data_IF_431456130343
#
_entry.id   IF_431456130343
#
_cell.length_a   1.000
_cell.length_b   1.000
_cell.length_c   1.000
_cell.angle_alpha   90.00
_cell.angle_beta   90.00
_cell.angle_gamma   90.00
#
_symmetry.space_group_name_H-M   'P 1'
#
loop_
_entity.id
_entity.type
_entity.pdbx_description
1 polymer ?
#
# COMPACT_ATOMS: atom_id res chain seq x y z
N UNK A 1 32.00 34.47 -19.79
CA UNK A 1 31.55 34.76 -20.77
C UNK A 1 31.00 33.80 -21.54
N UNK A 2 29.38 33.97 -22.46
CA UNK A 2 28.82 34.63 -22.60
C UNK A 2 27.45 35.43 -22.52
N UNK A 3 26.60 36.16 -22.21
CA UNK A 3 25.31 36.97 -21.71
C UNK A 3 24.22 36.56 -22.52
N UNK A 4 23.13 36.22 -22.22
CA UNK A 4 22.10 36.58 -23.00
C UNK A 4 20.89 37.14 -22.28
N UNK A 5 19.97 38.46 -23.10
CA UNK A 5 19.79 39.62 -22.36
C UNK A 5 18.39 38.78 -22.48
N UNK A 6 18.01 40.00 -21.14
CA UNK A 6 16.39 40.14 -20.86
C UNK A 6 15.52 40.77 -21.95
N UNK A 7 14.30 40.95 -22.51
CA UNK A 7 13.74 41.90 -22.60
C UNK A 7 12.85 42.55 -22.09
N UNK A 8 13.13 44.01 -21.55
CA UNK A 8 12.57 45.12 -21.33
C UNK A 8 11.18 45.40 -21.70
N UNK A 9 10.16 44.93 -21.17
CA UNK A 9 8.89 46.11 -21.57
C UNK A 9 7.79 46.06 -20.62
N UNK A 10 7.81 47.40 -19.91
CA UNK A 10 6.90 48.67 -20.31
C UNK A 10 5.52 48.86 -19.64
N UNK A 11 5.76 49.84 -18.13
CA UNK A 11 4.39 50.22 -17.55
C UNK A 11 3.68 51.01 -18.62
N UNK A 12 2.66 51.28 -18.69
CA UNK A 12 1.93 52.94 -19.03
C UNK A 12 1.41 52.86 -17.76
N UNK A 13 1.11 54.45 -17.36
CA UNK A 13 0.24 54.73 -16.50
C UNK A 13 -0.75 54.85 -15.91
N UNK A 14 -2.19 56.31 -15.49
CA UNK A 14 -3.02 55.86 -14.86
C UNK A 14 -3.89 56.56 -15.93
N UNK A 15 -5.10 55.89 -16.29
CA UNK A 15 -6.17 56.51 -17.38
C UNK A 15 -7.33 56.47 -16.53
N UNK A 16 -7.99 57.67 -16.52
CA UNK A 16 -9.26 58.48 -16.88
C UNK A 16 -10.56 57.11 -15.99
N UNK A 17 -11.41 58.00 -14.97
CA UNK A 17 -12.54 57.55 -14.48
C UNK A 17 -13.13 57.91 -15.77
N UNK A 18 -14.54 57.15 -15.83
CA UNK A 18 -16.02 56.83 -16.71
C UNK A 18 -16.63 55.92 -15.90
N UNK A 19 -17.56 56.77 -14.90
CA UNK A 19 -18.55 56.46 -14.05
C UNK A 19 -20.03 55.89 -14.94
N UNK A 20 -20.11 54.68 -15.17
CA UNK A 20 -21.01 54.39 -16.17
C UNK A 20 -21.83 52.92 -14.72
N UNK A 21 -22.96 53.99 -14.41
CA UNK A 21 -24.11 53.36 -13.29
C UNK A 21 -24.72 51.91 -14.16
N UNK A 22 -23.99 50.83 -13.91
CA UNK A 22 -25.21 49.33 -14.29
C UNK A 22 -25.12 49.25 -13.32
N UNK A 23 -26.50 49.36 -12.80
CA UNK A 23 -27.45 48.49 -11.55
C UNK A 23 -27.49 46.92 -11.37
N UNK A 24 -26.39 46.44 -11.55
CA UNK A 24 -26.52 45.04 -11.36
C UNK A 24 -27.35 44.64 -10.19
N UNK A 25 -28.72 43.84 -10.71
CA UNK A 25 -29.10 43.17 -10.16
C UNK A 25 -28.46 41.98 -9.21
N UNK A 26 -28.11 42.65 -7.97
CA UNK A 26 -27.45 41.13 -7.09
C UNK A 26 -28.54 40.46 -6.55
N UNK A 27 -29.46 39.35 -7.56
CA UNK A 27 -30.48 38.34 -7.06
C UNK A 27 -29.16 37.32 -6.34
N UNK A 28 -28.97 37.72 -5.33
CA UNK A 28 -28.60 36.96 -4.42
C UNK A 28 -29.36 35.40 -4.31
N UNK A 29 -29.17 34.86 -5.43
CA UNK A 29 -29.21 33.10 -5.43
C UNK A 29 -28.52 32.84 -4.23
N UNK A 30 -28.98 33.22 -3.03
CA UNK A 30 -29.14 32.03 -1.76
C UNK A 30 -29.25 30.38 -2.08
N UNK A 31 -29.16 29.82 -3.57
CA UNK A 31 -29.49 28.42 -3.15
C UNK A 31 -28.53 28.08 -2.11
N UNK A 32 -29.48 27.40 -0.87
CA UNK A 32 -28.73 26.83 -0.33
C UNK A 32 -27.85 25.68 -0.18
N UNK A 33 -26.70 25.77 -0.32
CA UNK A 33 -26.08 24.73 -0.39
C UNK A 33 -26.55 24.09 0.76
N UNK A 34 -27.46 23.36 1.30
CA UNK A 34 -27.89 21.96 1.63
C UNK A 34 -27.08 21.44 1.44
N UNK A 35 -25.71 20.79 2.52
CA UNK A 35 -25.30 19.97 2.79
C UNK A 35 -26.05 18.78 2.31
N UNK A 36 -26.10 17.89 1.23
CA UNK A 36 -26.77 16.30 1.45
C UNK A 36 -26.32 16.26 2.83
N UNK A 37 -27.31 15.81 3.89
CA UNK A 37 -26.75 14.97 4.63
C UNK A 37 -26.20 13.75 4.36
N UNK A 38 -24.95 13.15 4.36
CA UNK A 38 -24.54 11.95 4.15
C UNK A 38 -25.66 10.27 4.90
N UNK A 39 -26.53 10.09 3.74
CA UNK A 39 -27.21 9.09 4.02
C UNK A 39 -26.99 7.78 4.40
N UNK A 40 -27.56 6.83 4.69
CA UNK A 40 -26.75 5.81 5.74
C UNK A 40 -27.98 4.83 4.33
N UNK A 41 -27.42 3.99 3.47
CA UNK A 41 -28.04 2.96 2.59
C UNK A 41 -27.61 1.19 3.51
N UNK A 42 -28.67 0.78 3.27
CA UNK A 42 -28.42 -0.68 4.23
C UNK A 42 -28.69 -1.78 2.92
N UNK A 43 -27.73 -2.29 2.88
CA UNK A 43 -28.34 -3.85 1.84
C UNK A 43 -28.24 -5.00 2.61
N UNK A 44 -29.16 -5.71 2.94
CA UNK A 44 -29.56 -7.08 3.77
C UNK A 44 -29.49 -8.34 2.61
N UNK A 45 -28.10 -9.02 2.94
CA UNK A 45 -27.91 -10.23 2.49
C UNK A 45 -28.13 -11.38 2.75
N UNK A 46 -28.20 -12.38 1.78
CA UNK A 46 -29.18 -13.70 2.00
C UNK A 46 -28.18 -14.48 1.67
N UNK A 47 -26.81 -14.54 1.07
CA UNK A 47 -25.65 -15.68 0.79
C UNK A 47 -26.55 -16.09 -0.32
N UNK A 48 -26.68 -15.88 -1.03
CA UNK A 48 -27.21 -16.14 -2.61
C UNK A 48 -26.88 -15.60 -4.00
N UNK A 49 -26.88 -15.59 -4.95
CA UNK A 49 -26.11 -15.64 -6.33
C UNK A 49 -26.69 -14.26 -6.86
N UNK A 50 -27.66 -13.67 -6.08
CA UNK A 50 -28.30 -12.28 -6.27
C UNK A 50 -27.52 -10.78 -4.97
N UNK A 51 -26.63 -11.65 -4.45
CA UNK A 51 -26.02 -10.49 -3.51
C UNK A 51 -25.64 -9.54 -4.03
N UNK A 52 -24.75 -10.28 -5.24
CA UNK A 52 -23.45 -8.89 -5.24
C UNK A 52 -24.38 -8.01 -6.57
N UNK A 53 -25.55 -7.95 -6.75
CA UNK A 53 -26.53 -7.45 -8.48
C UNK A 53 -27.26 -6.60 -6.90
N UNK A 54 -27.31 -6.83 -5.55
CA UNK A 54 -28.06 -5.94 -4.57
C UNK A 54 -27.26 -5.05 -4.19
N UNK A 55 -25.75 -5.66 -3.80
CA UNK A 55 -25.33 -4.42 -3.37
C UNK A 55 -24.89 -3.31 -4.49
N UNK A 56 -24.26 -3.79 -5.73
CA UNK A 56 -24.19 -2.94 -6.83
C UNK A 56 -25.14 -1.92 -7.01
N UNK A 57 -26.42 -2.25 -7.28
CA UNK A 57 -27.51 -1.65 -7.43
C UNK A 57 -27.73 -0.74 -6.12
N UNK A 58 -27.71 -0.52 -4.96
CA UNK A 58 -27.39 0.13 -3.92
C UNK A 58 -25.94 1.45 -3.91
N UNK A 59 -25.34 0.16 -4.16
CA UNK A 59 -24.75 1.42 -4.47
C UNK A 59 -24.36 2.48 -6.13
N UNK A 60 -24.87 1.82 -7.04
CA UNK A 60 -25.22 2.46 -8.19
C UNK A 60 -26.61 4.09 -7.50
N UNK A 61 -27.22 3.19 -6.67
CA UNK A 61 -28.31 4.74 -6.21
C UNK A 61 -27.85 5.30 -5.30
N UNK A 62 -27.07 5.34 -4.46
CA UNK A 62 -26.33 5.82 -3.84
C UNK A 62 -25.43 7.31 -4.17
N UNK A 63 -25.79 8.51 -3.17
CA UNK A 63 -25.53 10.08 -3.57
C UNK A 63 -23.35 9.87 -2.69
N UNK A 64 -23.23 11.30 -3.27
CA UNK A 64 -21.94 11.82 -2.41
C UNK A 64 -22.05 11.88 -1.14
N UNK A 65 -21.54 11.37 0.01
CA UNK A 65 -21.45 10.90 1.39
C UNK A 65 -22.19 10.23 1.84
N UNK A 66 -22.85 9.00 0.91
CA UNK A 66 -23.91 8.30 1.61
C UNK A 66 -22.56 7.38 2.64
N UNK A 67 -22.56 6.15 3.47
CA UNK A 67 -22.62 5.24 4.14
C UNK A 67 -23.15 3.90 3.32
N UNK A 68 -22.88 3.14 2.87
CA UNK A 68 -23.07 1.55 2.44
C UNK A 68 -22.74 0.63 3.38
N UNK A 69 -24.07 0.55 4.15
CA UNK A 69 -23.68 -0.80 5.05
C UNK A 69 -24.36 -2.24 4.66
N UNK A 70 -23.74 -3.12 4.55
CA UNK A 70 -23.82 -4.28 4.19
C UNK A 70 -23.87 -4.88 5.00
N UNK A 71 -25.02 -6.41 5.49
CA UNK A 71 -25.29 -6.70 6.17
C UNK A 71 -26.11 -8.12 6.22
N UNK A 72 -24.90 -9.39 7.13
CA UNK A 72 -25.12 -10.80 6.78
C UNK A 72 -24.31 -11.51 5.61
N UNK A 73 -24.06 -12.49 5.78
CA UNK A 73 -23.45 -12.63 4.56
C UNK A 73 -24.13 -12.53 2.96
N UNK A 74 -22.89 -12.50 2.82
CA UNK A 74 -23.12 -12.14 1.18
C UNK A 74 -22.11 -13.13 0.15
N UNK A 75 -23.40 -13.74 -1.32
CA UNK A 75 -22.69 -14.27 -1.80
C UNK A 75 -22.27 -13.60 -2.99
N UNK A 76 -20.83 -13.55 -3.50
CA UNK A 76 -20.59 -12.41 -4.66
C UNK A 76 -20.02 -13.18 -5.78
N UNK A 77 -20.97 -12.98 -6.45
CA UNK A 77 -21.15 -13.59 -8.15
C UNK A 77 -19.96 -12.59 -8.94
N UNK A 78 -20.29 -11.34 -8.94
CA UNK A 78 -19.49 -9.89 -9.68
C UNK A 78 -19.07 -9.69 -8.87
N UNK A 79 -18.01 -8.56 -8.99
CA UNK A 79 -17.01 -7.57 -8.78
C UNK A 79 -17.82 -6.59 -7.83
N UNK A 80 -17.60 -5.93 -7.04
CA UNK A 80 -18.57 -4.76 -6.07
C UNK A 80 -17.64 -3.49 -6.52
N UNK A 81 -18.36 -3.09 -7.31
CA UNK A 81 -18.01 -1.42 -7.91
C UNK A 81 -17.86 -0.45 -6.65
N UNK A 82 -16.86 0.23 -5.97
CA UNK A 82 -17.02 1.41 -4.85
C UNK A 82 -16.87 2.55 -5.92
N UNK A 83 -17.84 3.09 -5.42
CA UNK A 83 -17.51 5.19 -6.06
C UNK A 83 -16.83 5.57 -5.07
N UNK A 84 -16.14 6.42 -5.76
CA UNK A 84 -15.67 7.58 -5.00
C UNK A 84 -16.79 8.17 -3.89
N UNK A 85 -15.63 9.23 -2.92
CA UNK A 85 -16.67 9.74 -2.37
C UNK A 85 -17.92 9.28 -1.41
N UNK A 86 -17.72 7.78 -0.96
CA UNK A 86 -18.53 6.93 0.02
C UNK A 86 -17.63 6.04 0.75
N UNK A 87 -18.50 5.97 2.12
CA UNK A 87 -17.76 4.87 3.07
C UNK A 87 -18.68 3.38 2.33
N UNK A 88 -18.08 2.20 2.86
CA UNK A 88 -18.89 1.38 2.76
C UNK A 88 -18.29 0.24 4.29
N UNK A 89 -19.35 -0.04 4.62
CA UNK A 89 -18.72 -0.73 6.18
C UNK A 89 -19.83 -2.40 5.86
N UNK A 90 -19.60 -2.97 7.12
CA UNK A 90 -20.32 -4.11 7.42
C UNK A 90 -20.75 -3.79 9.02
N UNK A 91 -21.21 -4.58 9.55
CA UNK A 91 -21.82 -4.66 10.82
C UNK A 91 -20.53 -5.04 12.43
N UNK A 92 -19.89 -5.56 11.49
CA UNK A 92 -18.33 -5.75 12.39
C UNK A 92 -17.44 -6.80 11.09
N UNK A 93 -16.60 -7.51 11.56
CA UNK A 93 -16.22 -9.16 10.42
C UNK A 93 -16.78 -10.08 10.41
N UNK A 94 -17.91 -10.19 11.30
CA UNK A 94 -18.76 -11.07 10.95
C UNK A 94 -19.51 -10.67 9.59
N UNK A 95 -19.83 -9.73 8.98
CA UNK A 95 -20.09 -9.51 7.81
C UNK A 95 -19.43 -10.15 6.64
N UNK A 96 -19.29 -11.11 6.32
CA UNK A 96 -18.81 -11.83 5.19
C UNK A 96 -18.93 -11.81 3.60
N UNK A 97 -18.51 -11.21 2.94
CA UNK A 97 -18.10 -11.23 1.65
C UNK A 97 -17.43 -12.31 0.84
N UNK A 98 -17.88 -13.68 0.53
CA UNK A 98 -17.76 -14.75 0.16
C UNK A 98 -17.85 -14.81 -1.23
N UNK A 99 -17.02 -14.70 -1.94
CA UNK A 99 -16.64 -15.57 -3.84
C UNK A 99 -17.48 -17.13 -3.87
N UNK A 100 -18.41 -16.63 -4.75
CA UNK A 100 -19.06 -17.99 -5.31
C UNK A 100 -18.60 -18.82 -6.01
N UNK A 101 -18.94 -20.19 -5.64
CA UNK A 101 -18.11 -21.20 -6.30
C UNK A 101 -17.87 -21.52 -7.42
N UNK A 102 -17.05 -21.31 -8.33
CA UNK A 102 -16.63 -21.17 -9.78
C UNK A 102 -16.72 -19.90 -9.99
N UNK A 103 -16.83 -18.81 -9.61
CA UNK A 103 -17.15 -17.25 -10.06
C UNK A 103 -15.83 -16.20 -10.73
N UNK A 104 -14.34 -17.03 -10.14
CA UNK A 104 -13.35 -16.60 -10.33
C UNK A 104 -13.31 -15.55 -10.90
N UNK A 105 -13.41 -14.69 -10.16
CA UNK A 105 -13.78 -13.05 -10.05
C UNK A 105 -11.94 -12.73 -10.24
N UNK A 106 -11.88 -12.02 -11.06
CA UNK A 106 -10.41 -10.90 -11.00
C UNK A 106 -9.83 -9.82 -9.50
N UNK A 107 -11.21 -9.68 -8.88
CA UNK A 107 -11.73 -9.04 -8.21
C UNK A 107 -13.05 -8.95 -6.83
N UNK A 108 -12.89 -8.67 -5.53
CA UNK A 108 -13.99 -9.19 -4.43
C UNK A 108 -14.82 -7.88 -4.81
N UNK A 109 -14.00 -6.39 -4.21
CA UNK A 109 -13.84 -5.02 -4.59
C UNK A 109 -12.82 -4.20 -5.38
N UNK A 110 -13.11 -3.34 -6.05
CA UNK A 110 -12.73 -2.47 -6.78
C UNK A 110 -12.78 -0.98 -7.24
N UNK A 111 -12.04 -0.37 -6.85
CA UNK A 111 -12.36 1.41 -6.69
C UNK A 111 -13.05 1.34 -8.22
N UNK A 112 -13.62 2.78 -8.29
CA UNK A 112 -14.33 3.12 -10.03
C UNK A 112 -13.24 2.95 -10.48
N UNK A 113 -12.78 4.05 -10.77
CA UNK A 113 -11.20 4.33 -11.37
C UNK A 113 -10.39 3.10 -11.86
N UNK A 114 -10.46 2.19 -11.13
CA UNK A 114 -10.00 1.40 -12.01
C UNK A 114 -10.90 0.33 -12.63
N UNK A 115 -11.81 0.02 -12.74
CA UNK A 115 -12.76 -0.89 -13.23
C UNK A 115 -13.50 0.19 -14.59
N UNK A 116 -13.61 1.49 -14.36
CA UNK A 116 -13.71 2.24 -15.61
C UNK A 116 -13.00 2.95 -16.41
N UNK A 117 -11.15 2.47 -16.13
CA UNK A 117 -10.22 2.83 -17.08
C UNK A 117 -9.55 3.84 -16.58
N UNK A 118 -9.50 4.56 -15.66
CA UNK A 118 -9.90 6.72 -15.80
C UNK A 118 -8.32 6.59 -15.82
N UNK A 119 -7.65 7.93 -16.28
CA UNK A 119 -6.15 8.09 -16.29
C UNK A 119 -5.76 8.36 -15.23
N UNK A 120 -7.13 8.86 -14.27
CA UNK A 120 -7.02 9.43 -13.11
C UNK A 120 -7.36 8.75 -11.86
N UNK A 121 -6.57 9.55 -10.54
CA UNK A 121 -6.84 8.47 -9.49
C UNK A 121 -8.30 9.05 -9.26
N UNK A 122 -9.56 7.73 -8.24
CA UNK A 122 -10.71 8.00 -8.09
C UNK A 122 -10.74 8.56 -6.88
N UNK A 123 -11.97 9.13 -6.47
CA UNK A 123 -12.41 10.05 -5.06
C UNK A 123 -12.16 9.13 -4.14
N UNK A 124 -11.94 9.63 -2.87
CA UNK A 124 -12.01 8.69 -1.59
C UNK A 124 -12.52 8.00 -0.94
N UNK A 125 -12.43 6.90 -0.93
CA UNK A 125 -13.44 5.60 -0.61
C UNK A 125 -12.72 4.77 0.57
N UNK A 126 -13.90 4.79 1.53
CA UNK A 126 -13.74 4.11 3.14
C UNK A 126 -14.23 3.28 3.08
N UNK A 127 -13.20 1.39 3.36
CA UNK A 127 -13.56 0.47 3.80
C UNK A 127 -13.17 -0.25 5.03
N UNK A 128 -14.81 -0.62 5.28
CA UNK A 128 -14.45 -1.01 7.00
C UNK A 128 -14.93 -2.26 7.89
N UNK A 129 -14.61 -2.74 8.76
CA UNK A 129 -15.34 -3.81 9.45
C UNK A 129 -16.28 -4.67 8.64
N UNK A 130 -15.38 -5.38 7.82
CA UNK A 130 -16.21 -6.56 7.21
C UNK A 130 -15.07 -7.60 6.89
N UNK A 131 -15.72 -9.11 6.37
CA UNK A 131 -14.40 -10.40 6.11
C UNK A 131 -14.46 -10.37 4.61
N UNK A 132 -13.81 -10.32 3.89
CA UNK A 132 -13.53 -10.98 2.65
C UNK A 132 -12.76 -12.07 2.32
N UNK A 133 -13.89 -13.14 1.95
CA UNK A 133 -13.28 -14.55 1.67
C UNK A 133 -13.40 -15.00 0.24
N UNK A 134 -12.03 -15.02 -0.59
CA UNK A 134 -11.85 -15.36 -1.84
C UNK A 134 -12.45 -16.40 -1.99
N UNK A 135 -12.71 -17.96 -1.33
CA UNK A 135 -12.97 -19.21 -1.39
C UNK A 135 -12.22 -20.12 -2.82
N UNK A 136 -10.76 -19.67 -2.16
CA UNK A 136 -9.82 -19.85 -3.41
C UNK A 136 -10.05 -21.93 -3.93
N UNK A 137 -10.01 -22.72 -2.34
CA UNK A 137 -10.21 -23.77 -2.95
C UNK A 137 -11.55 -24.43 -3.85
N UNK A 138 -12.55 -23.59 -4.04
CA UNK A 138 -13.60 -23.46 -4.71
C UNK A 138 -13.30 -22.56 -6.48
N UNK A 139 -12.01 -22.04 -6.47
CA UNK A 139 -11.88 -20.56 -7.51
C UNK A 139 -10.76 -20.92 -7.72
N UNK A 140 -10.31 -20.57 -9.44
CA UNK A 140 -8.85 -21.09 -9.75
C UNK A 140 -8.43 -19.72 -10.37
N UNK A 141 -9.08 -18.60 -10.51
CA UNK A 141 -8.48 -17.04 -10.39
C UNK A 141 -7.84 -16.49 -9.45
N UNK A 142 -6.60 -15.81 -9.85
CA UNK A 142 -6.18 -15.59 -8.89
C UNK A 142 -6.61 -14.08 -8.39
N UNK A 143 -7.85 -14.23 -7.51
CA UNK A 143 -8.49 -13.02 -7.38
C UNK A 143 -7.83 -11.94 -6.40
N UNK A 144 -8.47 -11.05 -6.42
CA UNK A 144 -7.87 -9.81 -5.36
C UNK A 144 -8.92 -9.50 -4.46
N UNK A 145 -8.82 -9.73 -2.92
CA UNK A 145 -9.75 -9.04 -2.36
C UNK A 145 -10.01 -7.86 -2.73
N UNK A 146 -9.04 -7.11 -2.54
CA UNK A 146 -9.46 -5.14 -2.49
C UNK A 146 -8.48 -4.30 -3.41
N UNK A 147 -9.06 -3.81 -4.44
CA UNK A 147 -8.30 -3.28 -5.36
C UNK A 147 -8.67 -1.65 -5.11
N UNK A 148 -7.68 -0.89 -4.80
CA UNK A 148 -7.92 0.72 -4.24
C UNK A 148 -6.99 1.46 -5.04
N UNK A 149 -7.73 2.56 -6.45
CA UNK A 149 -6.97 3.39 -7.08
C UNK A 149 -7.92 4.54 -6.79
N UNK A 150 -7.49 5.09 -5.68
CA UNK A 150 -8.11 6.23 -5.18
C UNK A 150 -7.32 7.11 -4.24
N UNK A 151 -6.95 8.42 -4.04
CA UNK A 151 -6.49 9.12 -2.97
C UNK A 151 -7.37 9.28 -1.67
N UNK A 152 -6.40 9.47 -0.40
CA UNK A 152 -7.16 10.08 0.40
C UNK A 152 -8.22 8.42 0.95
N UNK A 153 -7.90 7.58 0.79
CA UNK A 153 -9.00 6.75 0.62
C UNK A 153 -8.67 5.46 2.38
N UNK A 154 -9.51 4.66 2.47
CA UNK A 154 -8.87 4.04 3.60
C UNK A 154 -9.36 2.66 3.65
N UNK A 155 -8.62 1.61 4.10
CA UNK A 155 -8.86 -0.09 4.61
C UNK A 155 -8.74 -0.17 5.80
N UNK A 156 -9.49 -0.26 6.87
CA UNK A 156 -9.88 -0.33 7.86
C UNK A 156 -10.53 -1.21 8.85
N UNK A 157 -9.93 -2.43 9.65
CA UNK A 157 -10.59 -2.95 10.10
C UNK A 157 -11.43 -4.31 9.23
N UNK A 158 -10.76 -4.63 8.24
CA UNK A 158 -10.80 -5.76 7.65
C UNK A 158 -10.16 -6.99 7.75
N UNK A 159 -10.77 -8.31 7.32
CA UNK A 159 -10.63 -9.54 7.76
C UNK A 159 -9.96 -9.72 5.88
N UNK A 160 -9.10 -10.29 5.34
CA UNK A 160 -9.10 -10.76 4.42
C UNK A 160 -8.21 -12.12 3.82
N UNK A 161 -9.52 -13.17 3.39
CA UNK A 161 -8.83 -14.27 3.46
C UNK A 161 -8.92 -15.30 2.26
N UNK A 162 -8.04 -16.39 2.06
CA UNK A 162 -8.25 -17.49 1.06
C UNK A 162 -8.97 -17.24 0.00
N UNK A 163 -7.39 -15.81 -0.36
CA UNK A 163 -7.72 -15.24 -2.14
C UNK A 163 -6.83 -15.83 -2.55
N UNK A 164 -6.84 -16.46 -4.29
CA UNK A 164 -5.87 -17.38 -4.98
C UNK A 164 -5.07 -16.10 -5.42
N UNK A 165 -5.17 -14.43 -5.63
CA UNK A 165 -4.45 -13.19 -5.61
C UNK A 165 -4.36 -12.61 -4.11
N UNK A 166 -3.69 -11.35 -4.22
CA UNK A 166 -3.74 -10.39 -3.71
C UNK A 166 -4.62 -10.43 -2.29
N UNK A 167 -4.25 -9.91 -0.95
CA UNK A 167 -5.26 -9.46 -0.36
C UNK A 167 -5.89 -7.85 -0.69
N UNK A 168 -4.75 -7.31 -0.35
CA UNK A 168 -4.92 -6.03 -1.15
C UNK A 168 -3.73 -5.23 -1.79
N UNK A 169 -4.53 -5.02 -2.77
CA UNK A 169 -3.97 -3.86 -3.99
C UNK A 169 -4.38 -2.45 -4.24
N UNK A 170 -2.64 -2.05 -4.31
CA UNK A 170 -3.28 -0.30 -4.70
C UNK A 170 -2.31 -0.44 -6.02
N UNK A 171 -3.06 0.26 -7.02
CA UNK A 171 -2.46 0.00 -8.19
C UNK A 171 -2.63 1.55 -8.87
N UNK A 172 -1.47 1.52 -9.81
CA UNK A 172 -1.49 2.36 -10.79
C UNK A 172 -2.05 2.14 -12.07
N UNK A 173 -1.82 1.19 -12.61
CA UNK A 173 -2.32 0.68 -13.92
C UNK A 173 -4.17 0.33 -13.47
N UNK A 174 -4.72 0.46 -13.98
CA UNK A 174 -6.54 0.20 -14.14
C UNK A 174 -6.33 -1.44 -15.14
N UNK A 175 -7.81 -1.62 -15.11
CA UNK A 175 -8.38 -3.12 -15.36
C UNK A 175 -7.90 -3.24 -16.58
N UNK A 176 -7.45 -2.26 -17.53
CA UNK A 176 -7.13 -2.46 -19.32
C UNK A 176 -5.75 -1.84 -18.99
N UNK A 177 -4.62 -2.01 -18.43
CA UNK A 177 -3.38 -1.33 -18.15
C UNK A 177 -3.12 -0.11 -18.45
N UNK A 178 -4.50 0.68 -18.26
CA UNK A 178 -4.35 2.22 -17.77
C UNK A 178 -3.67 3.12 -17.30
N UNK A 179 -2.38 3.87 -17.49
CA UNK A 179 -1.53 4.46 -16.22
C UNK A 179 -2.00 5.58 -15.59
N UNK A 180 -1.91 5.79 -14.14
CA UNK A 180 -2.27 7.22 -13.45
C UNK A 180 -1.30 8.56 -14.57
N UNK A 181 -2.41 9.05 -14.57
CA UNK A 181 -1.52 10.63 -15.30
C UNK A 181 -1.21 11.72 -13.65
N UNK A 182 -1.92 11.23 -12.32
CA UNK A 182 -1.49 11.73 -11.51
C UNK A 182 -1.09 11.14 -10.54
N UNK A 183 -1.22 11.69 -9.20
CA UNK A 183 -0.94 10.60 -8.13
C UNK A 183 -1.77 10.14 -7.48
N UNK A 184 -1.97 9.27 -6.45
CA UNK A 184 -2.53 8.37 -5.76
C UNK A 184 -2.00 8.25 -4.09
N UNK A 185 -2.42 9.81 -3.03
CA UNK A 185 -1.48 9.74 -2.14
C UNK A 185 -2.58 10.29 -1.01
N UNK A 186 -1.52 9.96 0.37
CA UNK A 186 -2.25 9.90 1.60
C UNK A 186 -3.51 9.27 2.25
N UNK A 187 -3.42 7.85 1.69
CA UNK A 187 -3.98 6.85 2.26
C UNK A 187 -3.89 6.30 3.35
N UNK A 188 -4.49 5.20 4.03
CA UNK A 188 -4.89 4.31 4.93
C UNK A 188 -5.02 3.36 5.37
N UNK A 189 -4.34 2.11 5.30
CA UNK A 189 -4.29 0.84 5.71
C UNK A 189 -4.29 0.34 7.14
N UNK A 190 -5.03 0.23 8.04
CA UNK A 190 -5.31 0.34 9.21
C UNK A 190 -5.68 -0.98 9.81
N UNK A 191 -5.04 -1.68 11.17
CA UNK A 191 -5.83 -2.71 11.69
C UNK A 191 -6.37 -3.79 11.00
N UNK A 192 -5.82 -4.21 9.46
CA UNK A 192 -6.52 -5.01 8.83
C UNK A 192 -5.56 -6.54 9.30
N UNK A 193 -6.69 -7.40 8.98
CA UNK A 193 -6.03 -8.96 8.63
C UNK A 193 -6.02 -9.77 7.81
N UNK A 194 -5.14 -9.90 7.19
CA UNK A 194 -4.75 -10.46 5.77
C UNK A 194 -4.01 -12.02 6.02
N UNK A 195 -4.64 -13.19 5.63
CA UNK A 195 -4.38 -14.21 5.96
C UNK A 195 -4.68 -15.40 4.44
N UNK A 196 -3.96 -16.70 4.34
CA UNK A 196 -3.73 -17.61 3.22
C UNK A 196 -4.23 -16.62 1.59
N UNK A 197 -3.42 -15.90 1.46
CA UNK A 197 -3.63 -15.29 0.07
C UNK A 197 -2.51 -15.62 -0.79
N UNK A 198 -3.14 -16.83 -1.93
CA UNK A 198 -2.05 -16.90 -3.05
C UNK A 198 -1.12 -16.18 -3.41
N UNK A 199 -0.78 -14.59 -3.05
CA UNK A 199 0.06 -13.77 -3.70
C UNK A 199 0.68 -13.03 -2.43
N UNK A 200 1.08 -11.85 -2.84
CA UNK A 200 1.43 -10.80 -1.42
C UNK A 200 -0.37 -10.75 -0.57
N UNK A 201 -0.02 -10.11 0.52
CA UNK A 201 -0.52 -9.96 1.52
C UNK A 201 -1.69 -8.37 1.23
N UNK A 202 -0.41 -7.66 1.49
CA UNK A 202 -0.57 -6.36 0.49
C UNK A 202 0.86 -5.81 -0.37
N UNK A 203 -0.10 -5.64 -1.93
CA UNK A 203 0.92 -4.98 -2.95
C UNK A 203 0.60 -3.64 -3.01
N UNK A 204 1.27 -2.97 -3.44
CA UNK A 204 1.31 -1.61 -4.28
C UNK A 204 2.48 -1.68 -5.78
N UNK A 205 1.56 -2.09 -6.51
CA UNK A 205 1.96 -2.27 -7.76
C UNK A 205 1.81 -0.52 -8.79
N UNK A 206 3.11 -0.11 -9.00
CA UNK A 206 3.32 0.92 -9.41
C UNK A 206 4.19 1.46 -10.33
N UNK A 207 3.56 1.41 -11.75
CA UNK A 207 4.82 1.09 -12.80
C UNK A 207 4.75 2.79 -13.35
N UNK A 208 4.74 4.16 -12.51
CA UNK A 208 4.53 5.29 -13.12
C UNK A 208 4.76 6.08 -12.03
N UNK A 209 5.43 5.68 -10.61
CA UNK A 209 5.81 6.62 -9.60
C UNK A 209 4.84 7.24 -9.34
N UNK A 210 3.52 6.77 -9.12
CA UNK A 210 2.37 7.16 -8.66
C UNK A 210 1.70 7.31 -7.44
N UNK A 211 2.42 6.38 -6.98
CA UNK A 211 1.37 5.78 -5.72
C UNK A 211 2.17 6.08 -4.02
N UNK A 212 2.19 7.71 -3.45
CA UNK A 212 3.09 7.88 -3.02
C UNK A 212 2.55 8.42 -1.22
N UNK A 213 3.12 8.49 -0.22
CA UNK A 213 2.77 8.83 1.10
C UNK A 213 1.43 8.09 1.80
N UNK A 214 1.49 7.15 1.82
CA UNK A 214 0.29 6.39 2.28
C UNK A 214 0.59 5.55 3.76
N UNK A 215 0.13 5.50 4.55
CA UNK A 215 -0.15 4.92 5.87
C UNK A 215 -0.20 3.55 6.18
N UNK A 216 0.53 2.28 6.56
CA UNK A 216 0.29 0.76 6.35
C UNK A 216 0.99 0.88 7.93
N UNK A 217 -0.35 0.70 8.82
CA UNK A 217 0.01 0.49 10.57
C UNK A 217 -1.06 -0.60 11.29
N UNK A 218 -0.36 -0.86 11.70
CA UNK A 218 -1.64 -2.10 12.98
C UNK A 218 -1.80 -3.41 12.06
N UNK A 219 -1.48 -3.60 11.27
CA UNK A 219 -1.84 -4.97 10.27
C UNK A 219 -1.43 -6.22 10.77
N UNK A 220 -2.07 -7.48 10.49
CA UNK A 220 -1.28 -8.63 10.99
C UNK A 220 -1.48 -9.57 9.28
N UNK A 221 -0.56 -9.88 9.06
CA UNK A 221 -0.37 -10.92 7.75
C UNK A 221 -0.26 -12.18 8.02
N UNK A 222 -0.61 -13.08 7.08
CA UNK A 222 -0.04 -14.13 7.35
C UNK A 222 -0.30 -15.19 6.59
N UNK A 223 0.93 -15.86 6.29
CA UNK A 223 0.23 -17.02 5.27
C UNK A 223 0.35 -16.53 3.84
N UNK A 224 1.07 -15.08 2.81
CA UNK A 224 0.62 -15.02 1.95
C UNK A 224 1.67 -16.10 0.74
N UNK A 225 1.20 -16.06 -0.32
CA UNK A 225 2.08 -17.07 -1.38
C UNK A 225 3.06 -16.62 -1.95
N UNK A 226 3.46 -15.41 -1.41
CA UNK A 226 4.24 -14.53 -2.13
C UNK A 226 5.31 -13.59 -0.63
N UNK A 227 5.46 -11.95 -0.69
CA UNK A 227 6.16 -11.38 0.13
C UNK A 227 4.79 -11.14 1.47
N UNK A 228 4.85 -10.80 2.37
CA UNK A 228 3.60 -10.07 3.52
C UNK A 228 3.44 -8.92 2.89
N UNK A 229 4.71 -8.10 2.69
CA UNK A 229 3.73 -6.39 2.01
C UNK A 229 4.95 -6.38 1.01
N UNK A 230 4.25 -6.05 -0.54
CA UNK A 230 5.29 -5.57 -1.47
C UNK A 230 5.14 -3.99 -2.10
N UNK A 231 5.73 -3.16 -1.75
CA UNK A 231 5.86 -1.60 -2.68
C UNK A 231 6.55 -1.64 -3.49
N UNK A 232 6.06 -1.05 -4.86
CA UNK A 232 7.33 -1.35 -5.68
C UNK A 232 7.62 0.23 -5.56
N UNK A 233 6.79 1.36 -5.28
CA UNK A 233 7.33 2.50 -4.70
C UNK A 233 7.09 2.66 -3.45
N UNK A 234 8.12 3.27 -2.51
CA UNK A 234 7.54 3.79 -1.00
C UNK A 234 8.04 4.78 -1.14
N UNK A 235 7.88 5.83 -1.72
CA UNK A 235 8.50 6.91 -1.50
C UNK A 235 7.27 8.09 -0.37
N UNK A 236 7.90 8.88 0.71
CA UNK A 236 6.86 9.26 1.32
C UNK A 236 6.33 7.97 2.59
N UNK A 237 6.16 7.08 2.33
CA UNK A 237 5.64 5.64 3.02
C UNK A 237 5.66 5.51 4.58
N UNK A 238 4.91 5.61 5.13
CA UNK A 238 4.85 5.17 6.83
C UNK A 238 4.58 3.67 7.15
N UNK A 239 5.35 2.61 7.44
CA UNK A 239 4.96 1.36 7.37
C UNK A 239 5.57 0.90 8.73
N UNK A 240 4.14 0.75 9.87
CA UNK A 240 4.64 0.72 10.96
C UNK A 240 3.58 -0.15 11.96
N UNK A 241 4.18 -0.90 12.80
CA UNK A 241 3.61 -1.71 13.82
C UNK A 241 2.51 -3.18 13.03
N UNK A 242 3.47 -3.43 12.13
CA UNK A 242 2.89 -4.58 11.24
C UNK A 242 3.42 -5.95 11.81
N UNK A 243 2.39 -6.96 12.09
CA UNK A 243 2.90 -8.25 12.44
C UNK A 243 2.77 -8.98 10.94
N UNK A 244 3.95 -9.74 10.34
CA UNK A 244 3.94 -10.56 9.14
C UNK A 244 5.10 -11.65 9.93
N UNK A 245 4.29 -13.22 9.13
CA UNK A 245 4.81 -14.48 9.87
C UNK A 245 3.93 -15.29 8.29
N UNK A 246 4.77 -16.50 8.05
CA UNK A 246 4.37 -17.53 7.34
C UNK A 246 4.60 -17.66 6.20
N UNK A 247 5.64 -16.12 5.80
CA UNK A 247 5.51 -15.52 4.20
C UNK A 247 6.70 -16.40 3.36
N UNK A 248 6.86 -16.66 2.46
CA UNK A 248 7.73 -17.69 1.35
C UNK A 248 8.58 -16.71 1.30
N UNK A 249 8.69 -15.56 1.01
CA UNK A 249 9.45 -14.48 0.25
C UNK A 249 10.09 -13.85 1.30
N UNK A 250 9.88 -12.09 0.88
CA UNK A 250 9.77 -11.28 2.02
C UNK A 250 9.07 -10.82 2.90
N UNK A 251 9.43 -10.49 3.79
CA UNK A 251 8.26 -10.13 5.48
C UNK A 251 8.13 -8.50 4.40
N UNK A 252 8.71 -8.00 4.18
CA UNK A 252 8.47 -6.77 4.06
C UNK A 252 9.73 -6.35 1.93
N UNK A 253 9.33 -6.04 1.26
CA UNK A 253 10.01 -5.23 0.38
C UNK A 253 9.67 -3.89 -0.28
N UNK A 254 10.48 -3.47 -0.25
CA UNK A 254 10.38 -1.85 -0.57
C UNK A 254 11.35 -1.19 -1.35
N UNK A 255 10.54 -0.77 -2.69
CA UNK A 255 11.88 -0.69 -3.71
C UNK A 255 11.32 1.04 -3.29
N UNK A 256 12.46 1.98 -3.81
CA UNK A 256 12.71 3.31 -4.08
C UNK A 256 11.74 4.08 -2.53
N UNK A 257 12.73 3.39 -1.67
CA UNK A 257 12.78 4.86 -0.48
C UNK A 257 13.35 6.04 -0.56
N UNK A 258 12.37 7.14 0.07
CA UNK A 258 12.70 8.39 -0.34
C UNK A 258 11.56 8.87 0.86
N UNK A 259 12.42 9.49 2.38
CA UNK A 259 11.57 10.22 3.24
C UNK A 259 10.87 8.63 3.96
N UNK A 260 10.95 7.71 3.44
CA UNK A 260 9.62 7.08 4.18
C UNK A 260 10.43 6.21 5.24
N UNK A 261 9.23 5.93 6.02
CA UNK A 261 9.65 4.94 7.33
C UNK A 261 9.19 3.72 7.68
N UNK A 262 10.21 2.73 8.02
CA UNK A 262 9.92 1.26 8.04
C UNK A 262 9.79 1.51 9.99
N UNK A 263 8.93 1.12 10.42
CA UNK A 263 9.36 0.95 12.05
C UNK A 263 8.47 0.49 12.80
N UNK A 264 8.74 -0.05 14.17
CA UNK A 264 8.28 -1.28 15.25
C UNK A 264 7.47 -2.19 14.01
N UNK A 265 8.06 -2.72 13.33
CA UNK A 265 7.20 -4.11 13.13
C UNK A 265 7.79 -5.38 13.45
N UNK A 266 6.85 -6.21 13.47
CA UNK A 266 7.07 -7.36 13.99
C UNK A 266 7.11 -8.47 13.04
N UNK A 267 8.14 -9.26 12.50
CA UNK A 267 8.27 -9.87 11.87
C UNK A 267 8.80 -11.51 12.14
N UNK A 268 7.87 -12.34 12.25
CA UNK A 268 8.85 -13.72 12.88
C UNK A 268 8.93 -14.70 11.96
N UNK A 269 8.98 -14.82 10.89
CA UNK A 269 9.19 -15.72 9.45
C UNK A 269 9.24 -15.22 7.85
N UNK A 270 10.01 -15.50 7.42
CA UNK A 270 10.13 -14.72 6.06
C UNK A 270 11.02 -15.81 5.60
N UNK A 271 10.95 -16.31 4.12
CA UNK A 271 11.95 -17.04 3.02
C UNK A 271 11.35 -18.34 3.38
N UNK A 272 10.36 -18.74 4.33
CA UNK A 272 9.34 -19.72 4.57
C UNK A 272 9.18 -20.68 3.34
N UNK A 273 10.38 -21.27 2.21
CA UNK A 273 9.51 -21.56 0.95
C UNK A 273 10.54 -23.17 0.65
N UNK A 274 10.50 -23.94 -0.06
CA UNK A 274 11.18 -25.05 -0.69
C UNK A 274 11.89 -24.24 -1.61
N UNK A 275 11.82 -23.34 -2.55
CA UNK A 275 12.45 -22.62 -3.85
C UNK A 275 13.49 -21.92 -2.89
N UNK A 276 14.97 -21.82 -3.69
CA UNK A 276 16.27 -21.28 -2.84
C UNK A 276 16.07 -20.06 -3.46
N UNK A 277 16.75 -19.06 -2.84
CA UNK A 277 16.70 -17.67 -2.99
C UNK A 277 17.64 -16.79 -2.01
N UNK A 278 17.40 -15.43 -2.03
CA UNK A 278 17.58 -14.51 -1.32
C UNK A 278 16.72 -14.27 -0.57
N UNK A 279 16.47 -14.06 0.79
CA UNK A 279 15.28 -13.76 1.03
C UNK A 279 15.61 -12.89 2.21
N UNK A 280 14.49 -11.77 2.66
CA UNK A 280 15.01 -10.56 3.38
C UNK A 280 13.42 -10.30 4.59
N UNK A 281 14.06 -10.40 5.57
CA UNK A 281 12.90 -9.65 6.87
C UNK A 281 12.42 -8.22 6.05
N UNK A 282 13.33 -7.50 6.26
CA UNK A 282 13.21 -6.12 5.23
C UNK A 282 14.12 -5.63 4.50
N UNK A 283 13.66 -5.77 2.91
CA UNK A 283 14.59 -5.48 1.87
C UNK A 283 14.08 -3.87 1.71
N UNK A 284 14.89 -3.08 1.44
CA UNK A 284 14.73 -1.50 1.47
C UNK A 284 15.54 -1.42 -0.09
N UNK A 285 15.24 -0.64 -1.35
CA UNK A 285 16.36 0.17 -2.12
C UNK A 285 16.34 1.76 -2.13
N UNK A 286 17.38 2.22 -1.35
CA UNK A 286 17.27 3.60 -1.77
C UNK A 286 17.57 4.64 -2.87
N UNK A 287 16.87 5.78 -2.70
CA UNK A 287 17.15 6.52 -3.98
C UNK A 287 17.60 7.95 -3.14
N UNK A 288 18.11 9.02 -4.04
CA UNK A 288 18.16 10.14 -3.87
C UNK A 288 18.66 10.78 -2.28
N UNK A 289 18.69 11.84 -2.30
CA UNK A 289 19.61 12.48 -1.10
C UNK A 289 18.17 12.69 0.34
N UNK A 290 17.12 12.68 0.32
CA UNK A 290 16.30 12.34 0.84
C UNK A 290 16.24 10.91 2.09
N UNK A 291 16.77 11.13 2.82
CA UNK A 291 16.84 9.90 3.99
C UNK A 291 15.68 9.25 4.63
N UNK A 292 15.86 7.85 4.40
CA UNK A 292 14.89 7.24 4.94
C UNK A 292 15.19 6.22 6.29
N UNK A 293 14.16 5.75 7.08
CA UNK A 293 14.17 4.98 8.35
C UNK A 293 13.75 3.81 8.46
N UNK A 294 14.88 3.07 8.82
CA UNK A 294 13.95 1.63 9.74
C UNK A 294 14.73 1.65 10.43
N UNK A 295 13.41 1.89 12.15
CA UNK A 295 13.73 1.95 13.42
C UNK A 295 12.79 0.71 13.98
N UNK A 296 13.54 0.64 15.52
CA UNK A 296 12.75 -0.43 16.23
C UNK A 296 11.87 -1.95 16.12
N UNK A 297 12.68 -2.00 14.56
CA UNK A 297 11.77 -3.43 14.28
C UNK A 297 12.31 -4.69 15.07
N UNK A 298 11.39 -5.45 14.96
CA UNK A 298 11.40 -6.67 15.48
C UNK A 298 11.99 -7.63 14.85
N UNK A 299 13.14 -8.38 13.96
CA UNK A 299 12.98 -9.10 13.02
C UNK A 299 13.50 -10.39 13.23
N UNK A 300 12.58 -11.24 13.24
CA UNK A 300 13.13 -12.83 13.66
C UNK A 300 12.69 -14.34 12.34
N UNK A 301 13.80 -14.83 12.65
CA UNK A 301 12.91 -15.93 11.53
C UNK A 301 12.92 -16.93 12.63
N UNK A 302 11.35 -17.60 12.97
CA UNK A 302 11.17 -18.50 13.99
C UNK A 302 10.86 -19.76 13.10
N UNK A 303 10.40 -19.53 11.49
CA UNK A 303 10.45 -20.86 10.56
C UNK A 303 11.67 -21.00 10.21
N UNK A 304 12.66 -20.37 10.87
CA UNK A 304 13.99 -21.00 10.61
C UNK A 304 14.87 -20.62 8.93
N UNK A 305 15.95 -21.39 8.80
CA UNK A 305 16.95 -20.73 7.87
C UNK A 305 16.48 -22.11 6.97
N UNK A 306 15.02 -22.68 6.49
CA UNK A 306 15.49 -24.01 6.41
C UNK A 306 15.50 -24.64 5.00
N UNK A 307 15.32 -23.36 3.84
CA UNK A 307 16.03 -23.43 2.69
C UNK A 307 17.75 -23.92 2.27
N UNK A 308 18.52 -24.80 2.62
CA UNK A 308 19.94 -25.29 2.69
C UNK A 308 20.53 -24.29 1.29
N UNK A 309 19.67 -23.83 0.15
CA UNK A 309 20.20 -23.31 -0.93
C UNK A 309 20.26 -21.84 -0.73
N UNK A 310 19.20 -20.97 0.31
CA UNK A 310 19.01 -20.04 0.49
C UNK A 310 20.19 -18.95 1.13
N UNK A 311 20.17 -17.69 1.14
CA UNK A 311 20.69 -16.69 1.67
C UNK A 311 19.80 -15.81 2.50
N UNK A 312 19.90 -15.32 3.70
CA UNK A 312 19.14 -14.99 4.64
C UNK A 312 19.17 -13.45 5.19
N UNK A 313 18.97 -12.47 4.70
CA UNK A 313 19.21 -11.32 4.71
C UNK A 313 18.35 -10.18 5.54
N UNK A 314 18.38 -10.22 7.10
CA UNK A 314 17.08 -10.00 8.41
C UNK A 314 16.95 -8.17 7.50
N UNK A 315 17.58 -7.05 7.73
CA UNK A 315 17.61 -5.97 7.22
C UNK A 315 18.71 -5.56 5.95
N UNK A 316 17.93 -5.36 4.89
CA UNK A 316 18.91 -5.30 3.33
C UNK A 316 18.74 -3.71 3.00
N UNK A 317 19.66 -3.12 2.52
CA UNK A 317 19.50 -1.81 1.97
C UNK A 317 20.46 -2.57 0.51
N UNK A 318 20.10 -3.38 -0.34
CA UNK A 318 20.87 -3.82 -1.28
C UNK A 318 21.08 -3.07 -2.66
N UNK A 319 20.59 -2.09 -2.71
CA UNK A 319 20.63 -1.06 -4.07
C UNK A 319 20.78 0.32 -3.71
N UNK A 320 21.13 1.07 -4.24
CA UNK A 320 20.47 2.86 -4.32
C UNK A 320 20.21 2.83 -5.90
N UNK A 321 18.92 2.83 -6.11
CA UNK A 321 18.37 3.14 -7.36
C UNK A 321 19.01 4.16 -8.42
N UNK A 322 19.39 5.66 -7.89
CA UNK A 322 20.56 6.34 -8.73
C UNK A 322 21.11 7.54 -7.56
N UNK A 323 21.75 8.50 -8.12
CA UNK A 323 23.17 8.86 -7.49
C UNK A 323 23.51 8.17 -6.26
N UNK A 324 23.68 8.93 -4.74
CA UNK A 324 23.74 8.28 -3.73
C UNK A 324 22.42 8.54 -3.05
N UNK A 325 22.45 7.44 -2.04
CA UNK A 325 21.67 6.72 -1.08
C UNK A 325 21.42 7.24 0.33
N UNK A 326 20.39 7.43 1.08
CA UNK A 326 20.44 7.83 2.78
C UNK A 326 19.38 7.10 3.62
N UNK A 327 19.82 6.47 4.65
CA UNK A 327 19.22 5.76 5.33
C UNK A 327 19.82 5.65 6.85
N UNK A 328 18.62 5.57 7.60
CA UNK A 328 19.22 4.97 8.81
C UNK A 328 18.08 3.98 9.79
N UNK A 329 19.33 2.95 9.90
CA UNK A 329 19.04 1.96 10.17
C UNK A 329 19.29 1.60 11.92
N UNK A 330 18.21 1.65 12.80
CA UNK A 330 18.56 1.61 14.37
C UNK A 330 17.62 1.17 15.25
N UNK A 331 18.13 0.88 16.28
CA UNK A 331 17.52 0.33 17.31
C UNK A 331 16.68 -0.93 16.84
N UNK A 332 16.99 -1.84 16.00
CA UNK A 332 16.28 -2.70 15.44
C UNK A 332 16.97 -3.87 15.99
N UNK A 333 16.02 -5.14 16.80
CA UNK A 333 16.07 -6.33 17.30
C UNK A 333 16.23 -7.76 16.37
N UNK A 334 16.92 -8.76 16.08
CA UNK A 334 17.51 -9.33 14.87
C UNK A 334 17.58 -10.12 15.64
N UNK A 335 17.39 -11.48 15.75
CA UNK A 335 17.68 -12.98 16.04
C UNK A 335 17.58 -13.50 14.72
N UNK A 336 18.69 -14.44 14.56
CA UNK A 336 18.70 -15.38 13.48
C UNK A 336 18.37 -17.10 13.82
N UNK A 337 18.55 -17.99 12.67
CA UNK A 337 18.21 -19.17 13.17
C UNK A 337 19.82 -19.67 13.88
N UNK A 338 20.51 -19.30 13.86
CA UNK A 338 21.97 -19.53 13.89
C UNK A 338 22.54 -20.38 12.83
N UNK A 339 22.27 -20.33 11.68
CA UNK A 339 23.11 -21.02 10.39
C UNK A 339 23.89 -20.26 9.64
N UNK A 340 24.96 -20.74 8.72
CA UNK A 340 25.72 -20.60 8.02
C UNK A 340 25.36 -19.39 7.22
N UNK A 341 23.71 -19.47 6.78
CA UNK A 341 23.55 -18.67 5.44
C UNK A 341 22.83 -16.80 6.70
N UNK A 342 22.50 -16.96 7.41
CA UNK A 342 21.99 -15.54 8.22
C UNK A 342 23.26 -14.17 7.73
N UNK A 343 22.59 -13.76 7.97
CA UNK A 343 23.23 -12.10 8.23
C UNK A 343 22.28 -11.03 8.68
N UNK A 344 22.60 -10.50 9.60
CA UNK A 344 21.57 -9.41 10.40
C UNK A 344 21.43 -8.14 9.42
N UNK A 345 22.60 -7.39 8.95
CA UNK A 345 22.48 -6.02 8.48
C UNK A 345 23.21 -6.24 7.23
N UNK A 346 22.55 -5.76 5.83
CA UNK A 346 23.24 -5.66 4.60
C UNK A 346 23.12 -4.68 3.98
N UNK A 347 24.33 -4.04 3.85
CA UNK A 347 24.53 -2.60 2.80
C UNK A 347 25.20 -3.11 1.74
N UNK A 348 24.90 -2.26 0.52
CA UNK A 348 25.52 -2.60 -0.76
C UNK A 348 24.68 -1.20 -1.29
N UNK A 349 25.51 -0.22 -2.04
CA UNK A 349 25.11 0.61 -3.05
C UNK A 349 24.57 0.32 -4.09
N UNK A 350 25.30 -1.28 -4.43
CA UNK A 350 24.61 -1.19 -5.82
C UNK A 350 25.07 -0.70 -7.02
N UNK A 351 24.35 -0.18 -8.26
CA UNK A 351 24.38 0.55 -9.49
C UNK A 351 24.89 2.06 -8.93
N UNK A 352 23.97 2.26 -7.46
CA UNK A 352 23.90 3.65 -6.90
C UNK A 352 25.64 4.45 -6.91
N UNK A 353 26.16 5.60 -6.94
CA UNK A 353 27.60 6.21 -6.57
C UNK A 353 27.93 6.14 -4.94
N UNK A 354 26.62 5.97 -4.57
CA UNK A 354 27.38 6.04 -2.88
C UNK A 354 26.32 5.62 -1.68
N UNK A 355 26.37 4.82 -0.92
CA UNK A 355 24.93 5.16 0.22
C UNK A 355 25.39 5.44 1.89
N UNK A 356 24.73 5.96 2.07
CA UNK A 356 25.52 6.45 3.68
C UNK A 356 24.26 5.74 4.48
N UNK A 357 24.84 5.17 5.52
CA UNK A 357 23.88 4.44 6.59
C UNK A 357 24.25 4.95 7.90
N UNK A 358 23.00 5.95 8.25
CA UNK A 358 23.55 5.77 10.49
C UNK A 358 22.81 4.38 10.82
N UNK A 359 24.00 3.73 11.40
CA UNK A 359 23.80 2.12 11.98
C UNK A 359 24.37 2.11 13.16
N UNK A 360 23.75 2.29 14.49
CA UNK A 360 23.37 2.41 15.96
C UNK A 360 22.07 1.79 16.62
N UNK A 361 22.39 1.13 17.55
CA UNK A 361 21.62 0.29 18.69
C UNK A 361 20.83 -0.83 17.64
N UNK A 362 21.65 -1.39 17.16
CA UNK A 362 20.91 -2.77 16.76
C UNK A 362 21.44 -4.34 17.59
N UNK A 363 20.68 -4.56 17.69
CA UNK A 363 21.18 -5.95 18.61
C UNK A 363 20.93 -6.94 17.61
N UNK A 364 21.80 -7.87 17.10
CA UNK A 364 21.77 -8.54 16.01
C UNK A 364 22.72 -9.98 16.81
N UNK A 365 21.74 -10.94 17.24
CA UNK A 365 22.35 -12.24 17.67
C UNK A 365 21.86 -13.31 16.87
N UNK A 366 22.81 -14.47 16.62
CA UNK A 366 22.39 -15.81 16.01
C UNK A 366 22.31 -16.22 14.74
N UNK A 367 23.19 -15.16 14.34
CA UNK A 367 23.47 -15.28 12.01
C UNK A 367 24.96 -15.31 12.28
N UNK A 368 24.83 -15.89 11.48
CA UNK A 368 26.46 -16.07 11.10
C UNK A 368 27.52 -14.49 10.70
N UNK A 369 26.65 -13.79 10.44
CA UNK A 369 27.23 -12.45 9.62
C UNK A 369 26.55 -11.70 10.51
N UNK A 370 27.22 -10.26 11.31
CA UNK A 370 26.39 -9.55 11.88
C UNK A 370 26.12 -8.25 11.13
N UNK A 371 26.78 -7.98 10.47
CA UNK A 371 27.00 -6.87 9.42
C UNK A 371 27.86 -7.05 7.79
N UNK A 372 27.32 -7.37 6.68
CA UNK A 372 28.13 -6.34 5.92
C UNK A 372 27.58 -5.10 5.20
N UNK A 373 29.11 -4.70 4.61
CA UNK A 373 29.02 -3.16 4.03
C UNK A 373 29.91 -3.33 2.52
N UNK A 374 29.06 -3.43 1.73
CA UNK A 374 29.74 -2.93 0.27
C UNK A 374 30.33 -1.71 0.37
N UNK A 375 30.90 -2.23 -1.20
CA UNK A 375 32.13 -0.71 -1.55
C UNK A 375 31.01 0.13 -2.18
N UNK A 376 31.56 1.25 -1.72
CA UNK A 376 30.94 3.15 -1.36
C UNK A 376 30.12 2.74 -0.48
N UNK A 377 29.88 1.99 0.53
CA UNK A 377 28.92 2.57 1.61
C UNK A 377 29.87 2.98 2.83
N UNK A 378 28.74 4.18 3.06
CA UNK A 378 29.74 4.79 4.55
C UNK A 378 28.83 4.36 5.72
N UNK A 379 29.08 3.86 6.75
CA UNK A 379 28.54 3.26 7.91
C UNK A 379 28.91 4.44 9.07
N UNK A 380 28.10 5.66 9.79
CA UNK A 380 28.15 6.20 10.90
C UNK A 380 27.36 5.98 12.02
N UNK A 381 27.67 5.86 13.09
CA UNK A 381 26.88 5.97 14.65
C UNK A 381 25.87 7.30 14.05
N UNK A 382 25.91 8.35 13.95
CA UNK A 382 25.39 9.50 14.20
C UNK A 382 26.44 10.48 14.50
N UNK A 383 25.44 11.55 14.92
CA UNK A 383 26.47 12.99 15.87
C UNK A 383 25.69 12.67 17.26
#
# INVERSE_FOLDING_TARGET
MRKSPLPHRLVPGPGAFHRSAAAILCLAACLGHHALQAGTVTVVCNNNSGDATLINNAINGSSDGDEIVIDGPALITATIKLKGKRSYRGNGRDTVLKQGNSANLATILASDSYLDNSAWTGNPISVRHLTIDGNRDNNTAATVGIIMRSWLSSIEDVSITSMDGHGILLSNPSANSTPLSNTQVNGRIVGNFVDYCGGHGIYVKDTGNSITDWTLTDNWIAGSGLDGIRLENSAGWIVERNHIYGVPNHAIWADRVFGTSISDNYIEGFGETTTAGTWYGIYATAQGEIASTINGNRVFNFGGESQTGSTYRYIGIPNVNYSSGFVTVTGNAIRGAGTTRGTGLYYQKGSGTALTVISTGNLVNNVQTQRTIGTGVTVNAGL
#
